data_IF_800188302524
#
_entry.id   IF_800188302524
#
_cell.length_a   1.000
_cell.length_b   1.000
_cell.length_c   1.000
_cell.angle_alpha   90.00
_cell.angle_beta   90.00
_cell.angle_gamma   90.00
#
_symmetry.space_group_name_H-M   'P 1'
#
loop_
_entity.id
_entity.type
_entity.pdbx_description
1 polymer ?
#
# COMPACT_ATOMS: atom_id res chain seq x y z
N UNK A 1 8.59 11.85 1.74
CA UNK A 1 7.50 12.55 1.62
C UNK A 1 8.23 13.21 0.45
N UNK A 2 8.95 13.45 -0.73
CA UNK A 2 9.14 13.57 -1.81
C UNK A 2 8.49 13.06 -3.05
N UNK A 3 9.16 11.40 -2.77
CA UNK A 3 7.63 10.74 -3.84
C UNK A 3 6.34 10.66 -3.74
N UNK A 4 5.88 11.27 -2.21
CA UNK A 4 4.54 11.23 -2.80
C UNK A 4 4.31 12.44 -3.43
N UNK A 5 4.67 13.68 -3.53
CA UNK A 5 4.80 15.00 -4.57
C UNK A 5 5.14 14.29 -5.64
N UNK A 6 6.22 13.87 -5.65
CA UNK A 6 6.37 13.58 -7.34
C UNK A 6 5.24 12.93 -7.91
N UNK A 7 4.49 11.74 -7.23
CA UNK A 7 3.10 11.19 -7.98
C UNK A 7 1.69 11.48 -7.82
N UNK A 8 2.26 12.63 -6.97
CA UNK A 8 0.93 13.66 -6.75
C UNK A 8 0.71 14.45 -7.81
N UNK A 9 2.07 15.00 -8.61
CA UNK A 9 1.48 15.97 -9.55
C UNK A 9 1.41 15.66 -11.01
N UNK A 10 1.18 14.20 -11.22
CA UNK A 10 0.88 13.46 -12.66
C UNK A 10 -0.29 13.62 -12.90
N UNK A 11 -1.01 14.89 -13.94
CA UNK A 11 -2.08 15.04 -14.72
C UNK A 11 -2.80 13.50 -14.31
N UNK A 12 -4.25 13.62 -14.15
CA UNK A 12 -5.06 12.44 -13.57
C UNK A 12 -4.74 11.72 -12.51
N UNK A 13 -3.83 11.91 -11.70
CA UNK A 13 -3.88 11.84 -10.35
C UNK A 13 -5.19 11.54 -9.38
N UNK A 14 -6.00 10.46 -9.28
CA UNK A 14 -6.64 10.41 -8.40
C UNK A 14 -6.55 10.91 -7.16
N UNK A 15 -7.03 12.01 -6.32
CA UNK A 15 -7.09 12.65 -5.30
C UNK A 15 -6.83 11.66 -3.86
N UNK A 16 -7.77 10.60 -4.25
CA UNK A 16 -8.06 9.70 -3.35
C UNK A 16 -6.78 8.48 -2.68
N UNK A 17 -6.12 8.30 -4.00
CA UNK A 17 -5.13 7.82 -4.09
C UNK A 17 -3.47 8.42 -2.84
N UNK A 18 -3.51 9.88 -2.45
CA UNK A 18 -2.57 10.67 -1.85
C UNK A 18 -3.25 10.29 -0.67
N UNK A 19 -3.91 9.57 0.35
CA UNK A 19 -3.78 8.97 1.23
C UNK A 19 -3.38 7.61 1.71
N UNK A 20 -3.31 7.08 0.40
CA UNK A 20 -2.92 5.26 0.04
C UNK A 20 -1.66 5.93 0.36
N UNK A 21 -1.07 6.28 -0.71
CA UNK A 21 0.17 6.76 -1.06
C UNK A 21 1.05 7.57 0.30
N UNK A 22 -0.16 8.29 1.09
CA UNK A 22 0.73 8.72 2.34
C UNK A 22 1.45 7.33 3.37
N UNK A 23 0.02 7.14 3.35
CA UNK A 23 -0.19 6.17 4.69
C UNK A 23 1.12 4.48 4.05
N UNK A 24 1.18 4.47 2.61
CA UNK A 24 2.25 3.40 2.41
C UNK A 24 3.72 3.96 2.63
N UNK A 25 4.11 5.27 2.77
CA UNK A 25 5.25 5.80 2.58
C UNK A 25 5.48 5.87 4.15
N UNK A 26 4.88 6.28 4.87
CA UNK A 26 4.41 6.23 6.27
C UNK A 26 5.07 5.06 6.92
N UNK A 27 4.91 3.76 6.37
CA UNK A 27 4.76 2.65 6.98
C UNK A 27 6.44 1.93 6.58
N UNK A 28 6.80 2.08 5.39
CA UNK A 28 7.98 1.69 5.20
C UNK A 28 9.01 2.66 5.68
N UNK A 29 9.38 3.85 5.43
CA UNK A 29 9.86 4.76 6.44
C UNK A 29 9.72 4.32 8.12
N UNK A 30 8.77 3.96 8.40
CA UNK A 30 8.88 3.20 9.96
C UNK A 30 9.77 1.80 9.86
N UNK A 31 9.97 1.62 8.46
CA UNK A 31 10.94 -0.02 8.58
C UNK A 31 9.56 -1.34 8.68
N UNK A 32 8.34 -1.06 8.01
CA UNK A 32 7.17 -2.12 7.74
C UNK A 32 7.80 -2.45 6.60
N UNK A 33 8.06 -4.09 6.19
CA UNK A 33 8.17 -4.46 5.40
C UNK A 33 7.25 -5.40 4.67
N UNK A 34 6.41 -5.79 5.73
CA UNK A 34 5.09 -6.86 5.85
C UNK A 34 3.73 -5.98 6.06
N UNK A 35 3.30 -5.62 5.39
CA UNK A 35 1.81 -5.16 5.45
C UNK A 35 0.40 -5.53 4.53
N UNK A 36 -0.20 -6.06 6.12
CA UNK A 36 -1.52 -6.84 5.56
C UNK A 36 -2.46 -5.86 5.37
N UNK A 37 -3.40 -6.04 3.99
CA UNK A 37 -5.04 -4.82 4.08
C UNK A 37 -5.37 -5.55 3.16
N UNK A 38 -6.61 -5.42 3.20
CA UNK A 38 -7.57 -5.56 2.37
C UNK A 38 -7.65 -5.10 1.01
N UNK A 39 -6.81 -3.94 0.73
CA UNK A 39 -6.32 -2.97 -0.38
C UNK A 39 -5.60 -3.23 -1.18
N UNK A 40 -5.19 -4.74 -1.19
CA UNK A 40 -3.68 -4.93 -1.78
C UNK A 40 -3.47 -4.36 -2.95
N UNK A 41 -4.24 -4.23 -3.97
CA UNK A 41 -3.72 -3.56 -5.37
C UNK A 41 -3.49 -2.06 -5.16
N UNK A 42 -3.87 -1.35 -4.37
CA UNK A 42 -2.70 -0.01 -4.15
C UNK A 42 -1.52 0.22 -3.57
N UNK A 43 -1.31 -0.94 -2.68
CA UNK A 43 -0.26 -0.92 -1.77
C UNK A 43 1.17 -1.83 -2.42
N UNK A 44 0.69 -2.63 -3.74
CA UNK A 44 1.78 -3.58 -4.28
C UNK A 44 2.47 -3.01 -4.70
N UNK A 45 2.93 -1.78 -5.14
CA UNK A 45 3.94 -1.54 -5.66
C UNK A 45 4.40 -0.44 -5.11
N UNK A 46 4.28 -0.32 -3.77
CA UNK A 46 4.81 1.12 -2.89
C UNK A 46 6.37 0.67 -2.32
N UNK A 47 6.47 -0.87 -2.27
CA UNK A 47 8.11 -1.55 -1.98
C UNK A 47 8.02 -2.25 -0.95
N UNK A 48 6.92 -2.49 -0.27
CA UNK A 48 6.85 -3.73 0.89
C UNK A 48 7.27 -5.09 0.22
N UNK A 49 7.90 -5.69 0.82
CA UNK A 49 8.57 -7.05 0.40
C UNK A 49 7.13 -8.18 0.70
N UNK A 50 5.69 -7.63 1.50
CA UNK A 50 5.23 -8.50 1.60
C UNK A 50 3.61 -7.64 1.34
N UNK A 51 2.55 -7.83 0.59
CA UNK A 51 1.34 -6.98 0.28
C UNK A 51 0.21 -8.30 0.67
N UNK A 52 -1.06 -8.40 1.70
CA UNK A 52 -1.36 -9.28 1.35
C UNK A 52 -2.99 -8.68 2.39
N UNK A 53 -3.67 -9.60 1.47
CA UNK A 53 -5.42 -9.73 2.34
C UNK A 53 -5.46 -10.67 3.63
N UNK A 54 -5.80 -10.68 4.98
CA UNK A 54 -5.44 -11.28 5.59
C UNK A 54 -6.72 -12.69 5.69
N UNK A 55 -7.70 -11.82 4.90
CA UNK A 55 -9.13 -12.39 4.61
C UNK A 55 -9.13 -13.50 4.06
N UNK A 56 -8.53 -13.18 2.70
CA UNK A 56 -8.57 -14.36 1.91
C UNK A 56 -6.86 -15.18 2.17
N UNK A 57 -6.69 -15.19 2.85
CA UNK A 57 -5.66 -15.92 3.54
C UNK A 57 -6.00 -17.26 4.62
N UNK A 58 -6.69 -16.57 5.63
CA UNK A 58 -7.77 -17.26 6.67
C UNK A 58 -8.20 -18.33 5.83
N UNK A 59 -8.81 -18.30 4.30
CA UNK A 59 -9.98 -18.69 3.96
C UNK A 59 -9.50 -20.16 3.37
N UNK A 60 -8.10 -20.15 3.58
CA UNK A 60 -7.12 -21.20 2.80
C UNK A 60 -6.65 -21.91 3.75
N UNK A 61 -6.48 -21.55 5.07
CA UNK A 61 -6.12 -22.67 6.11
C UNK A 61 -7.62 -23.52 6.95
N UNK A 62 -8.56 -23.15 6.44
CA UNK A 62 -9.54 -23.49 6.84
C UNK A 62 -10.25 -24.86 5.77
N UNK A 63 -9.37 -25.29 4.86
CA UNK A 63 -9.66 -26.09 3.63
C UNK A 63 -8.80 -26.92 4.03
#
# INVERSE_FOLDING_TARGET
>A
MENVWKSTGEEGFAFRRIIDLRLGQTLLYAGVTHFATSNVKDFKQLGFEKVWNPFTELTKLSE
#
